data_IF_749605460901
#
_entry.id   IF_749605460901
#
_cell.length_a   1.000
_cell.length_b   1.000
_cell.length_c   1.000
_cell.angle_alpha   90.00
_cell.angle_beta   90.00
_cell.angle_gamma   90.00
#
_symmetry.space_group_name_H-M   'P 1'
#
loop_
_entity.id
_entity.type
_entity.pdbx_description
1 polymer ?
#
# COMPACT_ATOMS: atom_id res chain seq x y z
N UNK A 1 19.61 -4.06 -30.90
CA UNK A 1 20.43 -2.73 -30.11
C UNK A 1 21.68 -3.13 -29.94
N UNK A 2 22.63 -2.21 -30.26
CA UNK A 2 24.00 -1.77 -30.22
C UNK A 2 24.55 -1.76 -28.62
N UNK A 3 25.27 -2.25 -28.18
CA UNK A 3 25.70 -2.06 -26.85
C UNK A 3 26.46 -0.26 -26.97
N UNK A 4 26.45 0.24 -25.88
CA UNK A 4 27.07 1.65 -25.94
C UNK A 4 28.71 1.25 -25.25
N UNK A 5 29.51 2.26 -25.91
CA UNK A 5 30.75 1.96 -24.90
C UNK A 5 30.77 1.96 -23.79
N UNK A 6 29.77 2.80 -23.07
CA UNK A 6 29.41 2.81 -21.43
C UNK A 6 29.09 1.49 -20.92
N UNK A 7 28.05 0.92 -22.16
CA UNK A 7 27.99 -0.49 -21.29
C UNK A 7 28.69 -1.59 -21.10
N UNK A 8 29.71 -1.65 -22.44
CA UNK A 8 30.54 -2.13 -23.04
C UNK A 8 31.40 -2.13 -21.69
N UNK A 9 32.00 -1.16 -21.15
CA UNK A 9 32.89 -1.39 -20.05
C UNK A 9 32.40 -1.39 -18.93
N UNK A 10 30.83 -1.05 -18.35
CA UNK A 10 30.05 -1.33 -17.48
C UNK A 10 30.43 -3.26 -17.14
N UNK A 11 29.73 -3.79 -18.39
CA UNK A 11 29.84 -5.19 -18.54
C UNK A 11 31.34 -6.04 -18.20
N UNK A 12 32.28 -4.99 -18.11
CA UNK A 12 33.44 -5.76 -18.07
C UNK A 12 34.05 -5.10 -16.87
N UNK A 13 33.66 -4.12 -16.22
CA UNK A 13 33.84 -3.70 -15.04
C UNK A 13 32.84 -5.10 -13.94
N UNK A 14 32.14 -5.70 -14.33
CA UNK A 14 30.84 -6.27 -13.64
C UNK A 14 31.76 -7.93 -13.70
N UNK A 15 32.04 -8.08 -14.81
CA UNK A 15 33.14 -9.48 -15.07
C UNK A 15 34.29 -9.59 -14.45
N UNK A 16 35.05 -8.68 -14.21
CA UNK A 16 36.15 -8.48 -13.05
C UNK A 16 35.86 -8.43 -11.93
N UNK A 17 35.13 -7.57 -10.96
CA UNK A 17 34.10 -7.76 -10.12
C UNK A 17 33.43 -9.36 -9.53
N UNK A 18 33.33 -9.61 -10.51
CA UNK A 18 32.66 -11.10 -10.21
C UNK A 18 33.46 -12.59 -10.36
N UNK A 19 34.44 -12.11 -10.53
CA UNK A 19 35.95 -12.78 -10.64
C UNK A 19 35.28 -13.75 -11.97
N UNK A 20 35.91 -13.21 -12.89
CA UNK A 20 35.43 -13.69 -14.29
C UNK A 20 34.10 -14.61 -14.64
N UNK A 21 33.06 -14.61 -13.72
CA UNK A 21 31.71 -15.13 -13.83
C UNK A 21 30.62 -14.79 -15.00
N UNK A 22 30.53 -14.97 -15.65
CA UNK A 22 29.72 -14.44 -16.83
C UNK A 22 28.33 -14.80 -16.33
N UNK A 23 27.90 -15.89 -15.30
CA UNK A 23 27.07 -16.26 -15.29
C UNK A 23 26.60 -15.02 -14.07
N UNK A 24 27.30 -14.70 -12.95
CA UNK A 24 26.94 -13.62 -12.36
C UNK A 24 27.03 -12.20 -12.67
N UNK A 25 27.59 -11.55 -13.63
CA UNK A 25 28.03 -10.75 -14.42
C UNK A 25 26.46 -10.39 -15.15
N UNK A 26 26.22 -11.09 -16.16
CA UNK A 26 25.10 -10.80 -17.23
C UNK A 26 23.73 -10.21 -16.46
N UNK A 27 23.43 -11.04 -15.51
CA UNK A 27 22.25 -10.74 -14.93
C UNK A 27 22.44 -9.35 -14.12
N UNK A 28 23.14 -9.04 -13.38
CA UNK A 28 23.78 -7.68 -12.99
C UNK A 28 24.06 -6.60 -13.93
N UNK A 29 24.45 -7.13 -14.78
CA UNK A 29 24.20 -5.92 -16.05
C UNK A 29 22.80 -5.56 -16.80
N UNK A 30 22.12 -6.09 -16.91
CA UNK A 30 21.02 -6.45 -17.36
C UNK A 30 20.01 -5.47 -16.62
N UNK A 31 20.20 -5.82 -15.67
CA UNK A 31 19.16 -5.05 -14.10
C UNK A 31 19.76 -3.70 -14.16
N UNK A 32 21.27 -3.32 -14.54
CA UNK A 32 21.57 -2.11 -14.15
C UNK A 32 21.15 -1.33 -15.66
N UNK A 33 20.80 -2.09 -17.04
CA UNK A 33 20.69 -1.16 -17.69
C UNK A 33 19.02 -1.00 -18.13
N UNK A 34 18.43 -2.13 -17.35
CA UNK A 34 16.73 -1.68 -17.03
C UNK A 34 16.47 -0.42 -16.61
N UNK A 35 17.47 -0.58 -14.97
CA UNK A 35 17.12 0.52 -14.20
C UNK A 35 17.00 2.08 -14.79
N UNK A 36 18.59 1.70 -15.90
CA UNK A 36 18.42 3.19 -16.62
C UNK A 36 17.14 3.55 -17.40
N UNK A 37 16.98 2.73 -18.41
CA UNK A 37 15.90 2.59 -19.07
C UNK A 37 14.47 2.99 -18.25
N UNK A 38 14.37 2.57 -17.00
CA UNK A 38 12.88 2.63 -16.35
C UNK A 38 13.45 4.68 -15.72
N UNK A 39 14.32 4.79 -15.47
CA UNK A 39 14.82 6.29 -15.14
C UNK A 39 14.19 7.32 -16.33
N UNK A 40 14.82 6.75 -17.30
CA UNK A 40 14.32 7.54 -18.56
C UNK A 40 13.27 7.60 -18.91
N UNK A 41 12.66 6.43 -18.66
CA UNK A 41 11.41 6.75 -19.28
C UNK A 41 10.95 7.61 -18.05
N UNK A 42 10.64 7.69 -16.56
CA UNK A 42 10.21 8.49 -15.56
C UNK A 42 10.54 9.80 -15.86
N UNK A 43 11.65 10.31 -16.19
CA UNK A 43 12.11 11.39 -16.43
C UNK A 43 11.58 11.94 -18.03
N UNK A 44 10.95 11.30 -18.99
CA UNK A 44 10.54 11.26 -19.76
C UNK A 44 8.52 12.08 -19.25
N UNK A 45 8.75 11.05 -19.23
CA UNK A 45 6.74 11.42 -18.47
C UNK A 45 7.05 12.41 -17.38
N UNK A 46 7.79 12.65 -16.78
CA UNK A 46 7.84 14.35 -15.88
C UNK A 46 7.89 14.94 -16.68
N UNK A 47 8.74 15.28 -17.88
CA UNK A 47 8.94 15.99 -19.27
C UNK A 47 7.62 16.31 -19.49
N UNK A 48 7.06 15.79 -19.97
CA UNK A 48 5.46 15.61 -20.78
C UNK A 48 4.68 16.42 -19.63
N UNK A 49 4.30 15.58 -18.44
CA UNK A 49 3.42 16.29 -17.64
C UNK A 49 3.56 17.52 -17.16
N UNK A 50 4.82 17.88 -16.95
CA UNK A 50 5.48 19.49 -16.67
C UNK A 50 4.95 20.54 -18.27
N UNK A 51 5.25 20.15 -19.51
CA UNK A 51 4.83 20.65 -20.81
C UNK A 51 3.29 20.45 -20.51
N UNK A 52 2.32 19.56 -20.24
CA UNK A 52 0.75 19.44 -20.04
C UNK A 52 0.07 20.54 -19.09
N UNK A 53 1.06 20.65 -17.79
CA UNK A 53 0.47 21.12 -16.54
C UNK A 53 0.99 22.19 -16.02
N UNK A 54 2.44 22.73 -16.56
CA UNK A 54 2.74 23.67 -16.15
C UNK A 54 3.59 23.68 -14.83
N UNK A 55 3.38 21.85 -13.76
CA UNK A 55 3.51 21.83 -12.72
C UNK A 55 4.91 20.68 -12.46
N UNK A 56 5.78 20.93 -11.80
CA UNK A 56 7.41 19.59 -11.98
C UNK A 56 6.84 19.21 -10.20
N UNK A 57 5.59 19.85 -9.58
CA UNK A 57 5.25 18.92 -8.22
C UNK A 57 4.97 17.25 -8.20
N UNK A 58 5.23 16.46 -7.78
CA UNK A 58 5.10 15.25 -7.97
C UNK A 58 3.11 15.02 -6.60
N UNK A 59 2.42 15.25 -7.77
CA UNK A 59 0.91 14.96 -7.17
C UNK A 59 0.54 13.95 -6.07
N UNK A 60 0.37 14.39 -4.04
CA UNK A 60 0.61 13.45 -3.68
C UNK A 60 -0.22 12.40 -4.17
N UNK A 61 -0.13 11.19 -3.86
CA UNK A 61 -0.99 10.02 -4.21
C UNK A 61 -2.19 10.07 -3.85
N UNK A 62 -2.96 9.90 -5.30
CA UNK A 62 -4.76 10.04 -5.61
C UNK A 62 -4.96 9.28 -3.79
N UNK A 63 -5.77 10.75 -3.38
CA UNK A 63 -6.34 10.30 -1.73
C UNK A 63 -7.74 9.42 -2.35
N UNK A 64 -7.29 7.88 -1.96
CA UNK A 64 -8.82 6.85 -2.42
C UNK A 64 -9.77 7.76 -1.99
N UNK A 65 -10.99 7.51 -2.35
CA UNK A 65 -12.35 8.77 -2.46
C UNK A 65 -12.53 7.99 -0.68
N UNK A 66 -13.12 9.18 -0.16
CA UNK A 66 -12.95 9.06 1.37
C UNK A 66 -14.69 8.24 1.26
N UNK A 67 -14.72 6.98 1.56
CA UNK A 67 -15.83 5.98 2.05
C UNK A 67 -16.95 6.95 2.57
N UNK A 68 -18.18 7.11 2.35
CA UNK A 68 -19.34 8.05 2.84
C UNK A 68 -19.30 7.90 4.36
N UNK A 69 -19.78 9.02 4.77
CA UNK A 69 -19.82 8.50 6.31
C UNK A 69 -20.66 7.64 6.56
N UNK A 70 -22.00 8.09 6.13
CA UNK A 70 -23.18 7.43 6.05
C UNK A 70 -22.83 5.28 5.99
N UNK A 71 -21.68 4.85 4.71
CA UNK A 71 -21.25 3.83 5.03
C UNK A 71 -20.44 3.30 6.10
N UNK A 72 -19.83 3.84 6.60
CA UNK A 72 -19.11 4.00 7.64
C UNK A 72 -20.05 3.77 9.45
N UNK A 73 -21.20 4.61 9.16
CA UNK A 73 -22.39 4.24 10.31
C UNK A 73 -22.95 3.36 10.13
N UNK A 74 -23.45 3.01 8.89
CA UNK A 74 -24.07 1.47 8.27
C UNK A 74 -22.86 0.63 9.03
N UNK A 75 -22.02 0.21 8.41
CA UNK A 75 -20.85 -0.87 8.91
C UNK A 75 -20.67 -0.68 10.36
N UNK A 76 -20.87 0.15 11.46
CA UNK A 76 -20.26 0.19 12.90
C UNK A 76 -21.90 -0.19 13.52
N UNK A 77 -23.04 -0.02 12.91
CA UNK A 77 -24.30 -0.44 13.55
C UNK A 77 -24.43 -1.77 13.47
N UNK A 78 -23.92 -2.44 11.75
CA UNK A 78 -24.25 -3.93 12.26
C UNK A 78 -23.23 -4.31 13.03
N UNK A 79 -21.96 -3.47 13.02
CA UNK A 79 -20.87 -4.43 14.08
C UNK A 79 -21.62 -4.80 15.33
N UNK A 80 -22.31 -3.34 15.87
CA UNK A 80 -22.67 -3.61 17.37
C UNK A 80 -23.71 -4.17 17.50
N UNK A 81 -24.93 -4.53 16.45
CA UNK A 81 -25.87 -5.88 16.26
C UNK A 81 -25.29 -7.14 16.54
N UNK A 82 -23.97 -7.37 15.45
CA UNK A 82 -23.39 -8.70 15.46
C UNK A 82 -23.00 -8.82 16.53
N UNK A 83 -22.21 -8.11 17.17
CA UNK A 83 -21.93 -8.08 18.94
C UNK A 83 -22.86 -8.55 19.77
N UNK A 84 -24.40 -8.05 19.97
CA UNK A 84 -25.26 -8.13 20.86
C UNK A 84 -25.94 -9.70 20.33
N UNK A 85 -25.60 -10.06 19.08
CA UNK A 85 -26.48 -11.18 19.16
C UNK A 85 -25.26 -12.53 19.37
N UNK A 86 -23.50 -12.37 19.24
CA UNK A 86 -23.40 -13.16 19.55
C UNK A 86 -23.10 -13.75 20.72
N UNK A 87 -23.31 -14.53 21.56
CA UNK A 87 -23.65 -14.82 22.83
C UNK A 87 -21.93 -15.33 23.05
N UNK A 88 -21.02 -15.59 22.08
CA UNK A 88 -19.72 -16.31 21.82
C UNK A 88 -18.54 -14.94 22.45
N UNK A 89 -18.93 -13.64 21.93
CA UNK A 89 -17.91 -12.96 22.43
C UNK A 89 -16.61 -12.47 21.43
N UNK A 90 -17.02 -13.16 19.92
CA UNK A 90 -15.90 -12.95 18.85
C UNK A 90 -16.62 -13.13 17.64
N UNK A 91 -16.78 -11.89 17.44
CA UNK A 91 -17.14 -11.38 16.03
C UNK A 91 -16.20 -11.36 14.84
N UNK A 92 -16.16 -11.28 13.90
CA UNK A 92 -15.06 -11.13 12.89
C UNK A 92 -15.36 -10.16 11.85
N UNK A 93 -14.12 -9.55 11.06
CA UNK A 93 -14.28 -8.32 10.26
C UNK A 93 -14.73 -9.83 8.58
N UNK A 94 -14.38 -10.51 8.88
CA UNK A 94 -15.01 -11.54 7.17
C UNK A 94 -16.23 -11.39 7.71
N UNK A 95 -17.15 -11.68 8.60
CA UNK A 95 -18.61 -12.03 8.87
C UNK A 95 -19.05 -10.67 8.37
N UNK A 96 -18.70 -9.84 8.61
CA UNK A 96 -19.90 -8.37 8.19
C UNK A 96 -20.15 -8.42 6.70
N UNK A 97 -19.03 -9.00 5.84
CA UNK A 97 -19.57 -8.79 4.19
C UNK A 97 -20.52 -9.62 3.72
N UNK A 98 -20.85 -10.90 4.95
CA UNK A 98 -21.65 -11.80 4.80
C UNK A 98 -23.20 -11.56 4.84
N UNK A 99 -23.36 -10.27 5.83
CA UNK A 99 -24.35 -10.17 5.80
C UNK A 99 -24.90 -8.53 6.03
N UNK A 100 -24.00 -7.92 5.06
CA UNK A 100 -23.97 -6.63 4.56
C UNK A 100 -23.76 -6.33 3.25
N UNK A 101 -24.46 -5.69 2.30
CA UNK A 101 -24.16 -5.53 0.65
C UNK A 101 -22.84 -4.94 0.59
N UNK A 102 -21.50 -4.57 1.77
CA UNK A 102 -20.10 -4.38 1.70
C UNK A 102 -19.05 -5.01 1.53
N UNK A 103 -18.34 -4.80 0.53
CA UNK A 103 -17.47 -5.79 0.47
C UNK A 103 -16.06 -5.27 1.10
N UNK A 104 -15.56 -6.50 1.94
CA UNK A 104 -14.35 -6.65 2.65
C UNK A 104 -13.40 -5.34 2.50
N UNK A 105 -13.24 -4.93 1.57
CA UNK A 105 -12.20 -4.29 1.42
C UNK A 105 -12.50 -2.85 1.91
N UNK A 106 -14.24 -2.63 1.64
CA UNK A 106 -14.24 -1.17 2.59
C UNK A 106 -14.56 -2.02 4.41
N UNK A 107 -14.99 -2.34 4.46
CA UNK A 107 -14.86 -3.09 6.06
C UNK A 107 -13.82 -2.83 6.08
N UNK A 108 -12.64 -3.06 6.01
CA UNK A 108 -10.98 -3.14 6.54
C UNK A 108 -10.61 -1.82 6.69
N UNK A 109 -11.30 -1.28 5.52
CA UNK A 109 -10.58 0.39 5.23
C UNK A 109 -11.35 1.35 6.32
N UNK A 110 -12.61 0.82 6.57
CA UNK A 110 -13.51 1.54 7.85
C UNK A 110 -13.21 1.49 9.24
N UNK A 111 -12.95 -0.23 9.37
CA UNK A 111 -12.54 -0.58 10.75
C UNK A 111 -11.05 0.27 10.60
N UNK A 112 -10.03 0.17 9.82
CA UNK A 112 -8.67 0.58 10.11
C UNK A 112 -9.04 2.27 10.61
N UNK A 113 -9.74 3.51 10.25
CA UNK A 113 -10.19 4.50 10.04
C UNK A 113 -10.73 4.42 12.01
N UNK A 114 -11.58 3.92 11.82
CA UNK A 114 -12.17 3.94 13.43
C UNK A 114 -11.40 3.58 14.09
N UNK A 115 -10.09 2.70 14.38
CA UNK A 115 -9.04 2.43 14.97
C UNK A 115 -7.93 3.47 15.41
N UNK A 116 -7.49 4.12 14.17
CA UNK A 116 -6.55 5.44 14.08
C UNK A 116 -7.67 6.28 14.63
N UNK A 117 -8.93 6.49 14.75
CA UNK A 117 -9.56 7.91 15.14
C UNK A 117 -9.65 7.63 16.70
N UNK A 118 -9.55 6.21 17.40
CA UNK A 118 -9.13 5.80 18.94
C UNK A 118 -8.29 6.44 19.35
N UNK A 119 -7.58 5.69 18.49
CA UNK A 119 -5.87 6.41 19.11
C UNK A 119 -5.41 8.00 19.25
N UNK A 120 -6.30 8.63 18.33
CA UNK A 120 -5.85 9.79 18.97
C UNK A 120 -6.91 10.98 19.50
N UNK A 121 -7.79 9.67 20.44
CA UNK A 121 -8.80 10.31 20.82
C UNK A 121 -8.52 9.71 22.41
N UNK A 122 -6.98 9.14 22.69
CA UNK A 122 -6.80 8.23 23.84
C UNK A 122 -6.12 8.61 24.37
N UNK A 123 -5.75 10.18 24.08
CA UNK A 123 -4.95 11.36 25.06
C UNK A 123 -5.77 11.73 26.41
N UNK A 124 -7.44 11.41 25.92
CA UNK A 124 -8.37 12.05 27.01
C UNK A 124 -9.13 11.21 27.17
N UNK A 125 -9.59 10.36 28.86
CA UNK A 125 -10.48 9.54 29.48
C UNK A 125 -10.08 8.50 28.97
N UNK A 126 -9.74 7.65 29.83
CA UNK A 126 -9.79 6.39 30.49
C UNK A 126 -10.64 5.12 30.18
N UNK A 127 -10.05 4.18 29.87
CA UNK A 127 -10.23 2.89 31.11
C UNK A 127 -11.70 2.15 30.01
N UNK A 128 -11.95 1.76 29.04
CA UNK A 128 -12.47 0.37 28.67
C UNK A 128 -12.23 -0.09 28.32
N UNK A 129 -11.64 -1.50 28.38
CA UNK A 129 -10.93 -2.70 28.20
C UNK A 129 -10.46 -2.76 26.50
N UNK A 130 -9.02 -2.60 25.96
CA UNK A 130 -8.53 -2.79 25.74
C UNK A 130 -8.20 -4.32 25.25
N UNK A 131 -8.84 -5.10 26.22
CA UNK A 131 -8.39 -7.16 25.61
C UNK A 131 -9.54 -7.47 25.25
N UNK A 132 -11.00 -7.04 24.66
CA UNK A 132 -11.78 -7.04 23.65
C UNK A 132 -11.21 -7.66 22.55
N UNK A 133 -10.18 -6.38 22.18
CA UNK A 133 -10.09 -5.19 20.53
C UNK A 133 -8.50 -6.81 20.21
N UNK A 134 -7.82 -7.10 20.66
CA UNK A 134 -6.98 -7.76 20.33
C UNK A 134 -7.36 -9.49 19.76
N UNK A 135 -8.34 -9.76 19.98
CA UNK A 135 -8.41 -11.34 19.80
C UNK A 135 -9.14 -11.30 18.10
N UNK A 136 -8.97 -10.07 17.34
CA UNK A 136 -9.36 -9.99 15.97
C UNK A 136 -8.69 -9.88 15.01
N UNK A 137 -6.83 -10.10 15.30
CA UNK A 137 -5.96 -10.03 14.33
C UNK A 137 -5.39 -11.44 13.40
N UNK A 138 -6.16 -12.37 14.81
CA UNK A 138 -5.62 -13.82 13.99
C UNK A 138 -7.04 -14.56 12.73
#
# INVERSE_FOLDING_TARGET
>A
MALTLRDRALLVKLYYQRNENNNAALPEFRLEVAKRTDEHNKLRKMIQQFEITGILARQPGQVRKVTSQQQVEEVATVIVEQEMENVQGTSSARAVPRNTHIPYSTVGSDLAKTYLNLKDKETHCNRFSTQSVMKWVH
#
